data_IF_058626742448
#
_entry.id   IF_058626742448
#
_cell.length_a   1.000
_cell.length_b   1.000
_cell.length_c   1.000
_cell.angle_alpha   90.00
_cell.angle_beta   90.00
_cell.angle_gamma   90.00
#
_symmetry.space_group_name_H-M   'P 1'
#
loop_
_entity.id
_entity.type
_entity.pdbx_description
1 polymer ?
#
# COMPACT_ATOMS: atom_id res chain seq x y z
N UNK A 1 22.54 29.05 -10.36
CA UNK A 1 22.48 28.11 -9.24
C UNK A 1 23.77 28.92 -8.56
N UNK A 2 23.72 29.70 -7.63
CA UNK A 2 24.53 30.38 -6.41
C UNK A 2 25.86 29.27 -6.06
N UNK A 3 27.21 29.38 -5.93
CA UNK A 3 27.99 28.33 -5.62
C UNK A 3 27.75 28.16 -4.19
N UNK A 4 26.88 29.03 -3.36
CA UNK A 4 26.62 28.50 -2.53
C UNK A 4 25.57 27.29 -1.94
N UNK A 5 24.05 27.72 -3.16
CA UNK A 5 23.35 27.27 -3.17
C UNK A 5 23.75 25.27 -3.72
N UNK A 6 24.59 25.44 -4.58
CA UNK A 6 25.22 23.94 -4.84
C UNK A 6 25.79 23.40 -3.94
N UNK A 7 26.49 24.10 -2.98
CA UNK A 7 27.02 23.64 -1.99
C UNK A 7 26.11 22.77 -0.96
N UNK A 8 25.13 23.39 -1.02
CA UNK A 8 23.97 23.05 0.39
C UNK A 8 23.36 22.16 -0.78
N UNK A 9 22.97 22.11 -2.09
CA UNK A 9 22.17 20.49 -2.82
C UNK A 9 23.46 19.97 -2.60
N UNK A 10 24.54 19.57 -3.02
CA UNK A 10 25.55 18.63 -2.96
C UNK A 10 25.62 18.51 -1.64
N UNK A 11 25.33 19.50 -0.58
CA UNK A 11 25.15 18.46 1.30
C UNK A 11 23.89 17.70 1.39
N UNK A 12 22.74 17.67 0.82
CA UNK A 12 21.86 17.45 0.43
C UNK A 12 21.40 16.01 -0.05
N UNK A 13 21.90 16.58 -1.14
CA UNK A 13 22.20 15.11 -1.76
C UNK A 13 23.39 13.92 -1.23
N UNK A 14 24.58 14.41 -0.62
CA UNK A 14 25.16 13.86 0.10
C UNK A 14 24.67 13.22 1.46
N UNK A 15 23.36 13.80 2.04
CA UNK A 15 22.75 13.38 3.47
C UNK A 15 22.08 12.13 3.16
N UNK A 16 21.71 12.20 2.15
CA UNK A 16 20.37 11.50 1.31
C UNK A 16 21.37 10.10 1.10
N UNK A 17 22.59 10.35 0.61
CA UNK A 17 23.10 9.29 -0.52
C UNK A 17 24.09 8.59 1.45
N UNK A 18 24.18 9.40 2.13
CA UNK A 18 25.18 8.90 3.63
C UNK A 18 24.63 7.89 3.98
N UNK A 19 23.36 8.17 4.17
CA UNK A 19 22.14 6.88 4.71
C UNK A 19 22.27 5.59 3.68
N UNK A 20 22.93 5.78 2.35
CA UNK A 20 22.30 4.58 1.46
C UNK A 20 23.67 4.50 0.80
N UNK A 21 25.01 4.42 1.47
CA UNK A 21 26.41 4.30 0.29
C UNK A 21 26.17 3.13 -0.59
N UNK A 22 26.37 3.46 -2.04
CA UNK A 22 26.67 3.16 -2.49
C UNK A 22 26.55 1.19 -3.36
N UNK A 23 25.86 1.18 -3.39
CA UNK A 23 25.04 -0.56 -3.83
C UNK A 23 24.77 -0.50 -4.83
N UNK A 24 25.11 -1.53 -6.08
CA UNK A 24 23.97 -1.91 -7.60
C UNK A 24 22.17 -1.41 -7.22
N UNK A 25 21.77 -1.19 -7.95
CA UNK A 25 20.05 -0.95 -7.61
C UNK A 25 19.37 -2.02 -6.55
N UNK A 26 20.27 -3.64 -7.44
CA UNK A 26 20.00 -4.79 -6.25
C UNK A 26 19.63 -4.71 -4.98
N UNK A 27 20.98 -4.07 -4.50
CA UNK A 27 20.80 -4.09 -3.16
C UNK A 27 20.02 -2.35 -2.38
N UNK A 28 19.85 -1.88 -3.28
CA UNK A 28 18.65 -0.45 -2.89
C UNK A 28 17.44 -1.78 -2.32
N UNK A 29 16.68 -2.46 -3.34
CA UNK A 29 16.12 -3.35 -2.96
C UNK A 29 15.45 -4.07 -2.19
N UNK A 30 16.89 -4.74 -1.74
CA UNK A 30 16.68 -5.44 -0.73
C UNK A 30 16.71 -4.76 0.54
N UNK A 31 17.78 -3.90 0.73
CA UNK A 31 17.07 -2.56 1.90
C UNK A 31 15.59 -2.32 2.03
N UNK A 32 14.67 -2.30 0.74
CA UNK A 32 13.32 -1.76 1.12
C UNK A 32 12.72 -3.14 1.36
N UNK A 33 13.26 -4.31 1.37
CA UNK A 33 12.35 -5.22 2.09
C UNK A 33 12.75 -5.59 3.14
N UNK A 34 13.63 -5.27 4.20
CA UNK A 34 13.78 -5.97 5.20
C UNK A 34 12.85 -5.38 6.62
N UNK A 35 12.08 -4.56 6.40
CA UNK A 35 10.74 -3.78 6.98
C UNK A 35 9.95 -4.72 6.61
N UNK A 36 9.38 -5.20 5.79
CA UNK A 36 8.32 -6.61 5.13
C UNK A 36 8.89 -7.66 5.95
N UNK A 37 7.43 -7.97 6.74
CA UNK A 37 7.28 -9.27 7.33
C UNK A 37 6.78 -10.39 6.46
N UNK A 38 6.92 -11.76 7.21
CA UNK A 38 7.15 -12.76 6.35
C UNK A 38 5.91 -12.75 5.22
N UNK A 39 4.68 -12.36 5.24
CA UNK A 39 3.66 -12.43 4.77
C UNK A 39 3.47 -11.71 3.52
N UNK A 40 4.09 -10.25 3.70
CA UNK A 40 4.77 -9.28 2.85
C UNK A 40 5.53 -9.78 1.75
N UNK A 41 6.75 -10.30 1.99
CA UNK A 41 7.54 -10.84 1.35
C UNK A 41 7.22 -12.17 0.26
N UNK A 42 6.39 -12.80 0.77
CA UNK A 42 5.96 -13.73 0.42
C UNK A 42 4.73 -13.26 -0.91
N UNK A 43 3.91 -12.48 -0.47
CA UNK A 43 3.11 -11.48 -1.41
C UNK A 43 3.79 -10.80 -2.53
N UNK A 44 4.89 -10.47 -2.41
CA UNK A 44 5.87 -9.67 -2.71
C UNK A 44 6.30 -10.82 -4.18
N UNK A 45 6.69 -12.28 -3.65
CA UNK A 45 6.99 -12.82 -4.32
C UNK A 45 5.94 -13.31 -5.28
N UNK A 46 5.11 -13.30 -4.78
CA UNK A 46 3.83 -13.96 -5.14
C UNK A 46 3.46 -13.12 -6.94
N UNK A 47 3.58 -11.24 -6.81
CA UNK A 47 3.49 -10.09 -7.36
C UNK A 47 4.22 -10.41 -8.64
N UNK A 48 5.93 -10.68 -8.02
CA UNK A 48 6.95 -10.44 -8.85
C UNK A 48 6.64 -12.13 -10.05
N UNK A 49 6.11 -12.99 -9.01
CA UNK A 49 5.66 -14.02 -10.32
C UNK A 49 5.11 -13.97 -11.76
N UNK A 50 4.22 -12.81 -11.49
CA UNK A 50 3.65 -12.36 -12.60
C UNK A 50 4.40 -11.67 -13.90
N UNK A 51 5.48 -11.05 -13.58
CA UNK A 51 6.42 -10.56 -14.52
C UNK A 51 7.00 -11.20 -15.43
N UNK A 52 6.76 -11.01 -16.58
CA UNK A 52 7.07 -12.06 -18.34
C UNK A 52 8.41 -10.82 -18.92
N UNK A 53 8.90 -11.44 -19.91
CA UNK A 53 10.13 -10.98 -20.84
C UNK A 53 9.65 -10.16 -21.66
N UNK A 54 8.49 -9.76 -21.72
CA UNK A 54 7.61 -9.11 -22.70
C UNK A 54 7.12 -8.09 -22.44
N UNK A 55 6.45 -7.84 -21.00
CA UNK A 55 6.13 -6.96 -20.28
C UNK A 55 6.26 -5.58 -20.53
N UNK A 56 5.63 -4.36 -21.21
CA UNK A 56 6.07 -3.15 -21.70
C UNK A 56 6.06 -2.37 -20.03
N UNK A 57 5.87 -0.99 -19.92
CA UNK A 57 6.23 -0.18 -19.11
C UNK A 57 4.69 -0.35 -18.34
N UNK A 58 3.48 -0.74 -19.10
CA UNK A 58 2.53 0.01 -18.54
C UNK A 58 1.50 -1.86 -18.30
N UNK A 59 2.18 -2.62 -18.48
CA UNK A 59 1.44 -4.17 -17.67
C UNK A 59 0.80 -3.91 -16.48
N UNK A 60 -0.81 -4.05 -16.72
CA UNK A 60 -1.14 -4.26 -15.21
C UNK A 60 -1.14 -5.87 -15.01
N UNK A 61 -1.27 -6.34 -14.20
CA UNK A 61 -1.24 -7.62 -13.86
C UNK A 61 -2.71 -8.10 -12.53
N UNK A 62 -3.17 -8.86 -13.00
CA UNK A 62 -4.81 -9.21 -12.53
C UNK A 62 -4.61 -10.61 -11.33
N UNK A 63 -4.85 -10.38 -10.48
CA UNK A 63 -5.50 -11.56 -9.71
C UNK A 63 -6.71 -11.18 -8.47
N UNK A 64 -7.53 -12.40 -8.02
CA UNK A 64 -8.11 -12.02 -7.00
C UNK A 64 -7.43 -12.20 -5.70
N UNK A 65 -8.15 -11.78 -4.45
CA UNK A 65 -7.95 -12.38 -2.98
C UNK A 65 -8.06 -13.45 -2.87
N UNK A 66 -9.28 -14.33 -3.48
CA UNK A 66 -9.45 -15.35 -2.94
C UNK A 66 -8.07 -16.11 -3.76
N UNK A 67 -7.54 -16.16 -4.64
CA UNK A 67 -6.70 -17.29 -5.37
C UNK A 67 -5.52 -17.06 -4.78
N UNK A 68 -5.20 -15.23 -3.86
CA UNK A 68 -4.24 -15.20 -3.15
C UNK A 68 -4.30 -16.02 -1.61
N UNK A 69 -5.19 -16.39 -0.98
CA UNK A 69 -5.78 -16.71 0.35
C UNK A 69 -5.32 -18.31 -0.12
N UNK A 70 -5.83 -18.80 -1.18
CA UNK A 70 -5.93 -20.24 -1.91
C UNK A 70 -4.64 -20.65 -1.61
N UNK A 71 -3.35 -19.75 -2.64
CA UNK A 71 -1.98 -19.94 -2.93
C UNK A 71 -1.01 -20.21 -1.42
N UNK A 72 -1.81 -19.13 -0.87
CA UNK A 72 -1.35 -19.17 0.90
C UNK A 72 -1.67 -20.06 1.79
N UNK A 73 -2.91 -20.98 1.08
CA UNK A 73 -3.56 -21.95 1.90
C UNK A 73 -4.01 -21.36 3.79
N UNK A 74 -4.63 -20.29 3.30
CA UNK A 74 -5.76 -19.48 3.88
C UNK A 74 -7.17 -19.79 3.64
N UNK A 75 -7.66 -19.43 5.19
CA UNK A 75 -9.21 -19.76 4.69
C UNK A 75 -9.96 -18.15 4.31
N UNK A 76 -10.73 -18.74 3.74
CA UNK A 76 -11.40 -17.81 3.40
C UNK A 76 -12.39 -16.87 4.10
N UNK A 77 -11.80 -16.38 5.30
CA UNK A 77 -12.01 -15.44 5.85
C UNK A 77 -11.71 -13.64 6.09
N UNK A 78 -12.51 -13.19 6.22
CA UNK A 78 -12.59 -11.46 6.72
C UNK A 78 -11.36 -10.71 7.14
N UNK A 79 -10.85 -11.58 8.13
CA UNK A 79 -9.88 -10.85 8.44
C UNK A 79 -8.28 -11.22 7.49
N UNK A 80 -8.86 -12.45 6.76
CA UNK A 80 -7.67 -13.14 6.02
C UNK A 80 -7.50 -12.15 4.39
N UNK A 81 -9.07 -11.48 4.13
CA UNK A 81 -8.64 -10.70 3.05
C UNK A 81 -8.51 -9.05 3.95
N UNK A 82 -8.46 -8.76 4.99
CA UNK A 82 -8.26 -7.58 5.41
C UNK A 82 -6.85 -7.30 5.49
N UNK A 83 -6.12 -8.52 5.65
CA UNK A 83 -4.22 -8.81 6.08
C UNK A 83 -4.07 -8.79 4.89
N UNK A 84 -4.84 -9.70 3.68
CA UNK A 84 -4.27 -8.98 2.04
C UNK A 84 -4.10 -7.84 1.56
N UNK A 85 -5.16 -7.13 1.66
CA UNK A 85 -5.43 -5.97 1.11
C UNK A 85 -4.51 -4.78 1.84
N UNK A 86 -4.43 -4.59 3.31
CA UNK A 86 -3.29 -4.07 3.68
C UNK A 86 -1.81 -4.54 3.89
N UNK A 87 -1.21 -6.26 3.54
CA UNK A 87 0.09 -6.37 2.69
C UNK A 87 0.26 -5.61 1.58
N UNK A 88 -0.51 -5.66 0.81
CA UNK A 88 -0.66 -4.32 -0.74
C UNK A 88 -0.57 -3.43 -0.55
N UNK A 89 -1.06 -2.54 0.56
CA UNK A 89 -1.15 -1.23 1.03
C UNK A 89 0.08 -0.91 1.62
N UNK A 90 0.81 -1.69 2.11
CA UNK A 90 1.74 -1.76 2.49
C UNK A 90 2.90 -1.88 1.84
N UNK A 91 2.83 -2.50 1.11
CA UNK A 91 3.79 -2.64 -0.59
C UNK A 91 3.68 -1.54 -1.30
N UNK A 92 2.70 -1.09 -1.15
CA UNK A 92 2.38 0.39 -2.15
C UNK A 92 3.33 1.55 -1.30
N UNK A 93 3.06 1.41 0.26
CA UNK A 93 3.58 3.12 0.77
C UNK A 93 4.65 2.12 1.40
N UNK A 94 5.09 1.37 1.59
CA UNK A 94 6.08 0.85 2.80
C UNK A 94 7.79 0.56 1.63
N UNK A 95 7.71 0.77 0.56
CA UNK A 95 9.00 0.28 -0.61
C UNK A 95 9.53 1.47 -1.10
N UNK A 96 9.44 2.47 -1.09
CA UNK A 96 10.15 3.34 -1.23
C UNK A 96 11.72 2.85 -1.48
N UNK A 97 12.30 3.20 -2.57
CA UNK A 97 13.73 3.06 -3.19
C UNK A 97 14.16 4.22 -3.36
N UNK A 98 15.04 4.32 -3.36
CA UNK A 98 16.58 5.80 -3.64
C UNK A 98 17.42 4.93 -4.48
N UNK A 99 16.99 5.69 -5.95
CA UNK A 99 17.95 5.40 -6.93
C UNK A 99 18.84 6.80 -7.25
N UNK A 100 20.28 6.69 -7.15
CA UNK A 100 20.83 7.20 -7.54
C UNK A 100 21.04 7.41 -8.92
N UNK A 101 21.26 8.77 -9.43
CA UNK A 101 20.55 9.48 -11.00
C UNK A 101 22.33 9.45 -11.64
N UNK A 102 22.80 8.99 -12.33
CA UNK A 102 24.45 9.25 -13.16
C UNK A 102 24.24 9.80 -14.68
N UNK A 103 24.79 10.82 -14.79
CA UNK A 103 25.02 11.78 -16.04
C UNK A 103 26.65 11.71 -16.01
N UNK A 104 26.97 11.18 -17.11
CA UNK A 104 28.63 11.51 -17.64
C UNK A 104 29.31 11.05 -16.53
N UNK A 105 29.12 9.82 -15.88
CA UNK A 105 29.71 9.25 -14.50
C UNK A 105 29.22 10.30 -13.19
N UNK A 106 28.92 11.41 -13.52
CA UNK A 106 28.86 11.96 -12.55
C UNK A 106 27.16 12.05 -11.79
N UNK A 107 27.32 11.88 -9.89
CA UNK A 107 26.29 12.14 -9.38
C UNK A 107 25.21 13.40 -9.69
N UNK A 108 24.19 12.83 -10.18
CA UNK A 108 23.42 14.47 -10.71
C UNK A 108 21.81 14.47 -9.59
N UNK A 109 21.82 13.14 -9.00
CA UNK A 109 20.90 13.26 -7.76
C UNK A 109 20.19 11.95 -7.27
N UNK A 110 19.43 12.00 -6.37
CA UNK A 110 18.27 10.59 -5.80
C UNK A 110 17.23 10.74 -6.45
N UNK A 111 16.48 10.07 -7.23
CA UNK A 111 15.36 9.41 -7.33
C UNK A 111 14.41 8.80 -6.57
N UNK A 112 13.33 8.89 -5.87
CA UNK A 112 12.24 8.04 -5.09
C UNK A 112 11.51 7.28 -5.65
N UNK A 113 11.60 6.25 -5.81
CA UNK A 113 10.77 5.58 -6.87
C UNK A 113 9.74 4.23 -5.81
N UNK A 114 8.54 3.87 -6.01
CA UNK A 114 7.48 3.48 -5.07
C UNK A 114 8.08 1.51 -6.00
N UNK A 115 7.70 0.78 -5.28
CA UNK A 115 7.70 -0.37 -6.05
C UNK A 115 6.61 -0.64 -7.20
N UNK A 116 4.99 -0.46 -6.51
CA UNK A 116 4.08 -0.54 -7.20
C UNK A 116 3.98 1.26 -7.21
N UNK A 117 3.08 1.50 -8.36
CA UNK A 117 2.74 2.65 -8.87
C UNK A 117 1.49 2.65 -8.62
N UNK A 118 0.28 1.23 -8.50
CA UNK A 118 -0.82 1.75 -8.50
C UNK A 118 -1.36 0.16 -8.03
N UNK A 119 -2.23 -0.48 -6.97
CA UNK A 119 -3.13 -1.05 -6.81
C UNK A 119 -4.65 -0.69 -6.81
N UNK A 120 -5.13 -1.68 -7.22
CA UNK A 120 -6.72 -1.40 -6.78
C UNK A 120 -7.42 -2.68 -6.40
N UNK A 121 -7.78 -2.54 -5.45
CA UNK A 121 -9.31 -3.46 -5.08
C UNK A 121 -10.55 -3.40 -5.36
N UNK A 122 -11.62 -4.29 -6.45
CA UNK A 122 -12.67 -4.15 -6.74
C UNK A 122 -13.19 -4.63 -5.58
N UNK A 123 -14.52 -4.20 -5.99
CA UNK A 123 -15.74 -4.85 -5.30
C UNK A 123 -16.07 -6.36 -5.11
N UNK A 124 -15.91 -6.80 -6.51
CA UNK A 124 -15.92 -8.29 -7.07
C UNK A 124 -15.16 -9.26 -6.29
N UNK A 125 -13.68 -8.46 -5.91
CA UNK A 125 -13.07 -9.22 -5.28
C UNK A 125 -11.65 -9.45 -6.36
N UNK A 126 -11.52 -9.00 -7.42
CA UNK A 126 -10.58 -8.37 -8.36
C UNK A 126 -9.73 -7.42 -7.79
N UNK A 127 -8.44 -8.02 -7.83
CA UNK A 127 -6.90 -7.11 -7.52
C UNK A 127 -5.90 -6.55 -8.21
N UNK A 128 -5.77 -5.40 -8.41
CA UNK A 128 -5.10 -5.38 -9.87
C UNK A 128 -3.96 -4.54 -9.71
N UNK A 129 -2.86 -4.68 -10.07
CA UNK A 129 -1.70 -4.46 -9.88
C UNK A 129 -0.57 -3.94 -10.93
N UNK A 130 0.36 -3.07 -10.45
CA UNK A 130 1.06 -2.28 -12.39
C UNK A 130 2.44 -1.67 -11.03
N UNK A 131 3.76 -2.38 -11.42
CA UNK A 131 4.80 -2.25 -11.06
C UNK A 131 5.12 -0.95 -11.66
N UNK A 132 6.12 -0.24 -11.01
CA UNK A 132 6.70 0.96 -11.71
C UNK A 132 7.69 0.72 -12.41
N UNK A 133 7.39 1.30 -13.66
CA UNK A 133 8.27 1.72 -15.11
C UNK A 133 9.90 1.55 -14.55
N UNK A 134 10.25 2.61 -13.94
CA UNK A 134 11.57 2.52 -13.42
C UNK A 134 12.38 1.26 -12.58
N UNK A 135 11.47 0.27 -12.13
CA UNK A 135 12.20 -0.85 -11.58
C UNK A 135 11.91 -2.46 -12.30
N UNK A 136 10.93 -2.13 -13.04
CA UNK A 136 10.93 -3.13 -14.04
C UNK A 136 11.61 -3.92 -14.48
N UNK A 137 12.66 -3.63 -15.03
CA UNK A 137 13.84 -4.15 -15.69
C UNK A 137 14.75 -4.93 -14.51
N UNK A 138 14.70 -3.96 -13.34
CA UNK A 138 15.33 -4.42 -12.13
C UNK A 138 14.62 -5.72 -11.34
N UNK A 139 13.52 -5.94 -11.42
CA UNK A 139 12.58 -6.62 -10.95
C UNK A 139 12.62 -7.62 -11.87
N UNK A 140 12.43 -7.64 -13.44
CA UNK A 140 12.68 -8.55 -14.12
C UNK A 140 13.96 -9.62 -13.67
N UNK A 141 15.51 -8.58 -14.12
CA UNK A 141 15.91 -9.25 -13.65
C UNK A 141 16.67 -9.61 -11.95
N UNK A 142 16.36 -9.23 -11.15
CA UNK A 142 15.65 -9.87 -9.95
C UNK A 142 14.95 -11.65 -10.65
N UNK A 143 14.10 -11.60 -11.13
CA UNK A 143 12.99 -12.77 -11.48
C UNK A 143 13.65 -14.02 -11.64
N UNK A 144 14.50 -13.73 -12.63
CA UNK A 144 16.06 -14.18 -13.54
C UNK A 144 16.86 -14.78 -12.41
N UNK A 145 17.18 -14.00 -11.65
CA UNK A 145 18.31 -14.13 -10.59
C UNK A 145 18.23 -15.24 -9.35
N UNK A 146 16.47 -14.52 -8.84
CA UNK A 146 16.56 -14.61 -7.67
C UNK A 146 14.90 -16.25 -7.20
N UNK A 147 14.38 -16.27 -8.59
CA UNK A 147 13.38 -16.43 -8.29
C UNK A 147 13.79 -17.97 -9.08
N UNK A 148 14.88 -18.51 -9.33
CA UNK A 148 15.24 -20.27 -9.64
C UNK A 148 14.74 -20.84 -8.42
N UNK A 149 13.58 -20.40 -7.38
CA UNK A 149 13.15 -21.36 -6.30
C UNK A 149 12.41 -21.56 -6.91
N UNK A 150 11.56 -22.78 -7.01
CA UNK A 150 10.16 -23.01 -6.61
C UNK A 150 9.17 -22.17 -5.86
N UNK A 151 8.15 -21.51 -5.84
CA UNK A 151 7.67 -20.98 -5.19
C UNK A 151 7.04 -21.23 -4.06
N UNK A 152 6.78 -22.79 -4.18
CA UNK A 152 6.76 -24.23 -3.56
C UNK A 152 7.78 -24.12 -2.13
N UNK A 153 8.75 -23.32 -2.38
CA UNK A 153 9.97 -23.89 -1.67
C UNK A 153 10.14 -22.77 -0.59
N UNK A 154 9.75 -21.42 -1.08
CA UNK A 154 10.09 -20.39 -0.60
C UNK A 154 8.99 -20.33 0.65
N UNK A 155 7.14 -21.16 0.38
CA UNK A 155 6.34 -21.18 1.03
C UNK A 155 6.48 -22.09 1.95
N UNK A 156 7.52 -22.98 2.14
CA UNK A 156 8.02 -23.79 3.53
C UNK A 156 8.88 -22.69 4.50
N UNK A 157 9.14 -21.83 4.10
CA UNK A 157 10.54 -20.73 4.82
C UNK A 157 9.61 -20.14 5.97
N UNK A 158 9.76 -19.94 6.94
CA UNK A 158 8.82 -19.37 8.13
C UNK A 158 9.52 -18.25 8.67
N UNK A 159 11.08 -18.31 8.60
CA UNK A 159 11.56 -16.94 8.92
C UNK A 159 11.96 -15.97 7.99
N UNK A 160 11.50 -14.31 8.18
CA UNK A 160 11.57 -13.39 7.07
C UNK A 160 13.21 -13.58 6.64
N UNK A 161 14.07 -13.67 7.96
CA UNK A 161 15.77 -13.33 7.96
C UNK A 161 16.02 -14.61 6.65
N UNK A 162 14.86 -15.65 6.72
CA UNK A 162 15.81 -16.75 6.00
C UNK A 162 15.45 -16.63 4.47
N UNK A 163 14.22 -16.01 4.20
CA UNK A 163 13.65 -15.55 3.00
C UNK A 163 14.69 -13.69 2.62
N UNK A 164 14.91 -13.57 3.51
CA UNK A 164 15.89 -12.18 2.97
C UNK A 164 17.51 -12.59 2.41
N UNK A 165 17.85 -14.08 3.37
CA UNK A 165 19.38 -14.45 3.33
C UNK A 165 19.20 -15.02 1.96
N UNK A 166 17.84 -15.85 1.31
CA UNK A 166 17.90 -16.84 -0.05
C UNK A 166 17.97 -15.16 -1.19
N UNK A 167 17.22 -14.69 -0.81
CA UNK A 167 17.24 -13.31 -1.82
C UNK A 167 18.58 -12.58 -2.29
N UNK A 168 19.02 -12.39 -0.98
CA UNK A 168 20.67 -11.94 -0.97
C UNK A 168 21.73 -13.31 -1.66
N UNK A 169 21.05 -14.58 -1.40
CA UNK A 169 22.59 -15.78 -2.05
C UNK A 169 21.84 -15.58 -3.73
N UNK A 170 20.54 -15.48 -4.00
CA UNK A 170 20.09 -15.28 -5.43
C UNK A 170 21.06 -14.50 -6.20
N UNK A 171 20.47 -13.08 -5.12
CA UNK A 171 21.72 -12.26 -6.09
C UNK A 171 22.49 -11.82 -6.44
N UNK A 172 23.95 -12.37 -5.07
CA UNK A 172 25.08 -12.72 -5.41
C UNK A 172 25.50 -14.37 -6.38
N UNK A 173 24.84 -14.89 -6.15
CA UNK A 173 25.25 -16.32 -6.61
C UNK A 173 25.06 -15.65 -8.50
N UNK A 174 26.51 -16.30 -9.16
CA UNK A 174 26.80 -15.86 -10.30
C UNK A 174 27.09 -17.83 -10.92
N UNK A 175 25.96 -17.84 -11.90
CA UNK A 175 25.89 -19.13 -12.58
C UNK A 175 25.79 -20.29 -11.70
N UNK A 176 26.03 -21.77 -11.91
CA UNK A 176 25.94 -22.44 -11.13
C UNK A 176 27.10 -22.86 -10.08
N UNK A 177 27.66 -21.60 -9.76
CA UNK A 177 28.97 -21.96 -8.64
C UNK A 177 28.13 -22.13 -7.49
N UNK A 178 29.06 -23.73 -6.27
CA UNK A 178 28.70 -24.27 -5.93
C UNK A 178 28.91 -23.35 -4.43
N UNK A 179 29.70 -22.43 -4.78
CA UNK A 179 29.83 -21.48 -3.07
C UNK A 179 29.85 -20.20 -3.22
N UNK A 180 28.77 -19.53 -2.59
CA UNK A 180 28.96 -17.97 -2.62
C UNK A 180 28.99 -17.78 -1.50
N UNK A 181 30.06 -16.17 -1.45
CA UNK A 181 30.48 -15.52 -0.21
C UNK A 181 29.68 -14.09 -0.25
N UNK A 182 28.72 -13.65 1.11
CA UNK A 182 28.24 -12.98 1.60
C UNK A 182 29.10 -12.11 2.77
N UNK A 183 29.75 -10.64 2.22
CA UNK A 183 30.45 -10.12 3.37
C UNK A 183 29.73 -8.73 3.43
N UNK A 184 29.72 -8.22 4.72
CA UNK A 184 28.84 -6.99 5.11
C UNK A 184 29.47 -6.40 6.15
N UNK A 185 29.19 -5.58 6.28
CA UNK A 185 29.75 -4.58 7.96
C UNK A 185 28.30 -5.01 8.95
N UNK A 186 28.35 -4.72 10.05
CA UNK A 186 27.04 -4.64 10.97
C UNK A 186 26.00 -4.14 10.55
N UNK A 187 26.29 -2.56 10.25
CA UNK A 187 25.33 -1.84 9.61
C UNK A 187 24.01 -2.36 8.47
N UNK A 188 25.09 -2.92 7.42
CA UNK A 188 25.02 -3.25 6.31
C UNK A 188 24.05 -4.57 6.53
N UNK A 189 24.19 -5.42 7.63
CA UNK A 189 23.75 -6.69 7.56
C UNK A 189 22.25 -5.89 8.05
N UNK A 190 22.09 -5.13 9.16
CA UNK A 190 21.30 -4.72 10.02
C UNK A 190 20.18 -4.19 9.05
N UNK A 191 20.64 -3.41 8.36
CA UNK A 191 19.82 -2.74 7.06
C UNK A 191 19.13 -3.64 5.97
N UNK A 192 19.91 -4.90 5.76
CA UNK A 192 19.23 -6.09 5.22
C UNK A 192 18.29 -6.58 5.67
N UNK A 193 18.29 -6.93 6.85
CA UNK A 193 17.62 -8.09 7.94
C UNK A 193 16.56 -7.71 8.65
N UNK A 194 16.85 -6.07 8.85
CA UNK A 194 16.13 -5.29 9.88
C UNK A 194 15.12 -3.77 9.14
N UNK A 195 16.10 -3.70 8.17
CA UNK A 195 15.59 -2.22 7.59
C UNK A 195 16.19 -0.99 8.06
N UNK A 196 15.66 0.11 7.74
CA UNK A 196 17.00 1.30 8.35
C UNK A 196 16.66 1.29 9.71
N UNK A 197 15.24 1.60 10.23
CA UNK A 197 14.65 1.77 11.35
C UNK A 197 15.08 1.31 12.85
N UNK A 198 15.41 0.11 12.73
CA UNK A 198 15.85 -0.35 13.84
C UNK A 198 17.52 -1.09 13.59
N UNK A 199 18.18 -0.62 15.21
CA UNK A 199 19.29 -1.47 14.85
C UNK A 199 19.36 -2.36 16.31
N UNK A 200 19.68 -3.19 16.59
CA UNK A 200 20.30 -4.44 17.48
C UNK A 200 21.68 -4.28 17.74
N UNK A 201 22.36 -5.21 19.28
CA UNK A 201 23.25 -4.91 19.54
C UNK A 201 24.52 -6.30 18.63
N UNK A 202 25.36 -5.87 17.94
CA UNK A 202 26.20 -6.95 17.36
C UNK A 202 25.84 -8.88 17.80
N UNK A 203 25.83 -8.72 18.60
CA UNK A 203 25.85 -10.26 19.51
C UNK A 203 24.24 -11.22 19.36
N UNK A 204 23.28 -9.68 19.74
CA UNK A 204 21.93 -10.16 19.65
C UNK A 204 21.16 -10.07 18.26
N UNK A 205 21.82 -8.90 17.42
CA UNK A 205 21.60 -9.63 15.70
C UNK A 205 22.03 -11.10 14.99
N UNK A 206 23.21 -11.37 15.91
CA UNK A 206 23.67 -12.38 15.15
C UNK A 206 23.08 -13.41 15.67
N UNK A 207 22.55 -13.49 16.75
CA UNK A 207 21.67 -14.54 17.58
C UNK A 207 20.30 -14.96 16.92
N UNK A 208 19.58 -13.73 17.24
CA UNK A 208 17.88 -13.61 16.56
C UNK A 208 17.69 -13.46 15.19
N UNK A 209 18.58 -12.78 14.45
CA UNK A 209 18.31 -12.54 12.72
C UNK A 209 18.94 -13.71 11.95
N UNK A 210 20.41 -13.30 12.40
CA UNK A 210 21.53 -14.12 10.89
C UNK A 210 21.40 -15.84 11.03
N UNK A 211 21.95 -16.26 12.41
CA UNK A 211 21.38 -17.29 13.31
C UNK A 211 20.22 -18.17 12.91
N UNK A 212 19.20 -17.82 13.08
CA UNK A 212 17.98 -18.09 13.08
C UNK A 212 17.91 -18.33 11.86
N UNK A 213 17.93 -17.65 10.39
CA UNK A 213 18.34 -17.54 9.09
C UNK A 213 19.43 -18.71 8.68
N UNK A 214 20.52 -18.27 9.16
CA UNK A 214 21.57 -19.79 8.92
C UNK A 214 20.58 -21.44 9.54
N UNK A 215 19.93 -21.58 10.20
CA UNK A 215 19.25 -22.26 11.12
C UNK A 215 18.42 -23.03 10.10
N UNK A 216 17.66 -22.26 9.82
CA UNK A 216 16.37 -22.66 9.23
C UNK A 216 16.73 -23.13 7.50
N UNK A 217 17.49 -22.39 7.13
CA UNK A 217 18.04 -22.84 5.52
C UNK A 217 19.34 -24.26 5.63
N UNK A 218 19.74 -24.71 6.79
CA UNK A 218 20.35 -25.94 6.71
C UNK A 218 19.86 -26.85 7.04
N UNK A 219 17.93 -26.64 6.86
CA UNK A 219 17.03 -27.94 7.57
C UNK A 219 17.24 -27.87 6.00
N UNK A 220 17.53 -27.48 4.98
CA UNK A 220 17.11 -28.02 3.83
C UNK A 220 18.43 -28.93 3.20
N UNK A 221 18.03 -29.74 2.33
CA UNK A 221 18.75 -30.98 2.35
C UNK A 221 20.24 -30.52 1.91
N UNK A 222 19.62 -29.89 0.59
CA UNK A 222 20.56 -29.20 -0.46
C UNK A 222 21.68 -28.06 -0.42
N UNK A 223 21.64 -27.60 0.71
CA UNK A 223 22.54 -26.53 1.35
C UNK A 223 22.81 -26.12 2.41
N UNK A 224 23.94 -25.59 2.21
CA UNK A 224 24.75 -25.55 3.82
C UNK A 224 25.46 -24.21 3.43
N UNK A 225 24.66 -23.10 5.01
CA UNK A 225 25.04 -21.87 5.22
C UNK A 225 25.79 -21.97 6.35
N UNK A 226 26.70 -20.94 6.52
CA UNK A 226 27.64 -20.50 8.10
C UNK A 226 27.74 -19.25 7.81
N UNK A 227 27.60 -18.79 9.04
CA UNK A 227 27.69 -17.16 9.34
C UNK A 227 28.84 -17.20 9.97
N UNK A 228 29.72 -16.58 9.75
CA UNK A 228 31.34 -15.84 10.69
C UNK A 228 31.24 -14.68 11.06
N UNK A 229 32.22 -14.59 11.80
CA UNK A 229 31.86 -12.88 12.60
C UNK A 229 32.98 -12.02 12.38
N UNK A 230 33.66 -11.11 11.34
CA UNK A 230 34.47 -10.61 11.41
C UNK A 230 34.57 -9.25 12.68
N UNK A 231 35.86 -9.28 12.63
CA UNK A 231 36.67 -8.70 14.44
C UNK A 231 37.94 -7.96 13.79
N UNK A 232 37.46 -6.50 14.41
CA UNK A 232 38.83 -5.56 14.75
C UNK A 232 38.97 -5.62 16.28
N UNK A 233 40.29 -6.36 16.26
CA UNK A 233 40.58 -6.45 18.04
C UNK A 233 39.17 -7.33 18.84
N UNK A 234 38.68 -6.82 19.46
CA UNK A 234 36.78 -7.53 20.45
C UNK A 234 36.23 -6.38 19.73
N UNK A 235 36.11 -5.86 18.80
CA UNK A 235 35.00 -5.11 18.36
C UNK A 235 34.84 -5.61 16.68
N UNK A 236 33.57 -6.29 16.74
CA UNK A 236 32.77 -6.69 15.71
C UNK A 236 32.29 -6.23 14.89
N UNK A 237 33.23 -5.58 13.58
CA UNK A 237 33.01 -4.91 12.06
C UNK A 237 31.86 -5.73 11.46
N UNK A 238 31.55 -6.83 11.07
CA UNK A 238 30.64 -7.51 10.03
C UNK A 238 30.49 -8.90 10.28
N UNK A 239 30.15 -9.59 9.55
CA UNK A 239 30.03 -10.88 8.74
C UNK A 239 30.02 -11.43 7.54
N UNK A 240 30.13 -12.76 7.76
CA UNK A 240 30.63 -13.28 6.25
C UNK A 240 29.73 -14.52 6.28
N UNK A 241 29.01 -14.48 5.43
CA UNK A 241 28.41 -15.82 5.28
C UNK A 241 28.29 -16.34 4.05
N UNK A 242 28.82 -17.87 4.26
CA UNK A 242 29.09 -18.69 3.19
C UNK A 242 28.15 -19.55 2.86
N UNK A 243 27.71 -20.08 1.95
CA UNK A 243 26.05 -20.37 1.38
C UNK A 243 26.99 -21.69 0.54
N UNK A 244 26.97 -22.73 0.26
CA UNK A 244 27.34 -24.00 -0.49
C UNK A 244 25.65 -24.69 -1.00
N UNK A 245 25.88 -24.81 -1.96
CA UNK A 245 24.73 -25.47 -2.28
C UNK A 245 24.96 -25.40 -3.82
N UNK A 246 24.39 -27.48 -4.02
CA UNK A 246 23.87 -27.88 -5.77
C UNK A 246 23.24 -27.60 -6.70
N UNK A 247 22.40 -26.63 -6.11
CA UNK A 247 20.92 -25.96 -7.31
C UNK A 247 21.42 -25.20 -8.12
N UNK A 248 20.94 -26.07 -9.14
CA UNK A 248 21.51 -25.14 -10.77
C UNK A 248 20.56 -23.24 -10.58
N UNK A 249 21.06 -22.72 -11.52
CA UNK A 249 21.29 -21.57 -11.27
C UNK A 249 19.48 -21.03 -12.02
N UNK A 250 19.24 -21.99 -12.98
CA UNK A 250 17.91 -22.15 -13.50
C UNK A 250 17.16 -23.25 -13.63
N UNK A 251 16.65 -23.49 -11.93
CA UNK A 251 15.46 -24.23 -11.71
C UNK A 251 14.73 -24.22 -12.90
N UNK A 252 13.85 -25.30 -13.64
CA UNK A 252 13.00 -25.38 -14.77
C UNK A 252 11.77 -24.47 -14.03
N UNK A 253 11.54 -23.27 -14.10
CA UNK A 253 10.25 -23.24 -14.00
C UNK A 253 8.81 -23.64 -14.23
N UNK A 254 9.14 -24.94 -13.73
CA UNK A 254 7.68 -25.79 -14.07
C UNK A 254 6.83 -25.72 -13.20
N UNK A 255 5.86 -24.44 -12.41
CA UNK A 255 5.33 -24.00 -12.19
C UNK A 255 4.73 -22.37 -12.37
N UNK A 256 4.90 -21.68 -13.04
CA UNK A 256 4.88 -20.55 -13.07
C UNK A 256 2.89 -20.33 -13.17
N UNK A 257 2.59 -20.17 -12.32
CA UNK A 257 0.89 -19.47 -12.27
C UNK A 257 1.22 -18.08 -13.41
N UNK A 258 0.45 -18.62 -14.85
CA UNK A 258 0.82 -17.48 -15.80
C UNK A 258 -0.37 -16.62 -15.43
N UNK A 259 -0.49 -15.84 -14.49
CA UNK A 259 -1.69 -14.91 -14.62
C UNK A 259 -2.15 -14.43 -15.33
N UNK A 260 -3.13 -14.36 -16.21
CA UNK A 260 -3.80 -13.57 -17.57
C UNK A 260 -3.83 -12.08 -17.46
N UNK A 261 -3.09 -12.06 -18.34
CA UNK A 261 -2.61 -10.93 -18.99
C UNK A 261 -3.60 -10.24 -19.23
N UNK A 262 -4.42 -9.60 -18.51
CA UNK A 262 -5.83 -8.20 -19.42
C UNK A 262 -4.63 -7.20 -20.14
N UNK A 263 -4.32 -7.10 -21.07
CA UNK A 263 -3.75 -6.39 -21.83
C UNK A 263 -4.44 -4.74 -21.98
N UNK A 264 -3.79 -4.04 -21.02
CA UNK A 264 -4.18 -2.97 -21.39
C UNK A 264 -5.14 -2.53 -22.60
N UNK A 265 -6.51 -2.34 -22.81
CA UNK A 265 -6.74 -1.58 -24.19
C UNK A 265 -5.10 -0.60 -24.66
N UNK A 266 -4.91 -1.22 -25.84
CA UNK A 266 -3.74 0.33 -26.50
C UNK A 266 -5.09 0.99 -27.50
N UNK A 267 -4.71 2.18 -27.61
CA UNK A 267 -5.13 2.74 -28.10
C UNK A 267 -4.67 3.05 -29.12
N UNK A 268 -5.06 2.67 -30.54
CA UNK A 268 -4.27 2.69 -31.94
C UNK A 268 -4.44 3.89 -32.68
N UNK A 269 -3.47 4.77 -32.66
CA UNK A 269 -3.05 5.71 -33.28
C UNK A 269 -3.22 5.54 -34.50
N UNK A 270 -3.96 5.64 -35.58
CA UNK A 270 -3.74 5.93 -36.72
C UNK A 270 -4.74 5.18 -37.55
N UNK A 271 -5.34 5.89 -38.87
CA UNK A 271 -5.73 5.92 -40.06
C UNK A 271 -7.49 5.31 -39.73
N UNK A 272 -8.58 5.87 -39.74
CA UNK A 272 -9.72 5.85 -40.52
C UNK A 272 -10.05 5.03 -41.48
N UNK A 273 -10.91 3.95 -41.10
CA UNK A 273 -11.89 3.10 -42.01
C UNK A 273 -12.94 2.94 -41.14
N UNK A 274 -14.18 3.42 -40.95
CA UNK A 274 -15.37 3.44 -40.45
C UNK A 274 -15.95 1.96 -40.89
N UNK A 275 -16.07 0.95 -39.70
CA UNK A 275 -17.48 0.18 -39.25
C UNK A 275 -18.24 0.61 -38.68
N UNK A 276 -19.43 1.01 -38.39
CA UNK A 276 -20.62 1.29 -37.81
C UNK A 276 -21.46 1.02 -36.36
N UNK A 277 -21.12 1.91 -35.84
CA UNK A 277 -21.66 1.80 -34.26
C UNK A 277 -23.49 1.34 -34.42
N UNK A 278 -23.69 0.57 -33.90
CA UNK A 278 -24.77 -0.03 -33.92
C UNK A 278 -25.34 1.07 -32.78
N UNK A 279 -26.00 1.43 -32.87
CA UNK A 279 -26.79 2.43 -32.05
C UNK A 279 -27.40 2.05 -30.50
N UNK A 280 -26.92 2.86 -29.74
CA UNK A 280 -27.14 2.55 -28.13
C UNK A 280 -28.97 3.34 -28.14
N UNK A 281 -29.63 2.05 -28.62
CA UNK A 281 -30.99 2.03 -28.28
C UNK A 281 -31.25 2.48 -26.77
N UNK A 282 -31.91 2.82 -26.10
CA UNK A 282 -32.96 3.27 -25.27
C UNK A 282 -33.09 2.26 -24.12
N UNK A 283 -33.32 1.26 -24.97
CA UNK A 283 -33.57 -0.63 -24.29
C UNK A 283 -31.86 -1.12 -23.64
N UNK A 284 -31.02 -0.89 -24.48
CA UNK A 284 -29.45 -1.41 -23.96
C UNK A 284 -29.35 -0.75 -22.73
N UNK A 285 -29.28 0.02 -22.43
CA UNK A 285 -28.53 1.01 -21.41
C UNK A 285 -29.27 0.79 -20.21
N UNK A 286 -31.14 0.82 -20.18
CA UNK A 286 -31.58 0.16 -19.49
C UNK A 286 -31.26 -1.41 -18.65
N UNK A 287 -30.97 -2.20 -19.57
CA UNK A 287 -30.39 -3.50 -19.19
C UNK A 287 -29.25 -3.49 -18.43
N UNK A 288 -28.59 -2.90 -18.99
CA UNK A 288 -27.07 -2.68 -18.28
C UNK A 288 -27.43 -2.43 -17.11
N UNK A 289 -27.65 -1.10 -16.77
CA UNK A 289 -28.39 -0.51 -15.40
C UNK A 289 -29.28 -1.73 -14.65
N UNK A 290 -30.05 -2.20 -14.76
CA UNK A 290 -30.66 -3.69 -14.14
C UNK A 290 -29.88 -4.42 -13.61
N UNK A 291 -28.99 -4.76 -15.09
CA UNK A 291 -28.03 -6.25 -14.29
C UNK A 291 -26.79 -5.59 -13.49
N UNK A 292 -26.43 -3.97 -13.35
CA UNK A 292 -25.36 -3.69 -12.64
C UNK A 292 -26.55 -3.31 -11.15
N UNK A 293 -27.54 -2.99 -11.41
CA UNK A 293 -28.10 -2.77 -9.98
C UNK A 293 -28.53 -3.85 -8.83
N UNK A 294 -28.92 -4.72 -9.96
CA UNK A 294 -29.62 -6.03 -9.10
C UNK A 294 -28.25 -6.54 -8.18
N UNK A 295 -26.50 -6.84 -9.12
CA UNK A 295 -25.87 -7.17 -8.51
C UNK A 295 -25.21 -6.71 -7.23
N UNK A 296 -25.34 -5.28 -7.34
CA UNK A 296 -24.64 -4.27 -6.52
C UNK A 296 -25.47 -4.34 -5.23
N UNK A 297 -27.07 -4.15 -5.53
CA UNK A 297 -27.58 -4.17 -4.31
C UNK A 297 -28.48 -5.15 -4.01
N UNK A 298 -28.60 -6.74 -4.50
CA UNK A 298 -29.25 -7.50 -4.35
C UNK A 298 -30.65 -7.33 -4.40
N UNK A 299 -30.94 -6.30 -4.47
CA UNK A 299 -32.69 -6.15 -4.54
C UNK A 299 -33.31 -6.41 -6.57
N UNK A 300 -33.95 -7.59 -6.75
CA UNK A 300 -34.55 -8.00 -7.66
C UNK A 300 -35.45 -7.05 -8.17
N UNK A 301 -35.02 -6.75 -9.00
CA UNK A 301 -35.98 -5.59 -10.18
C UNK A 301 -37.43 -6.61 -10.92
N UNK A 302 -38.23 -6.80 -10.50
CA UNK A 302 -39.85 -7.16 -11.23
C UNK A 302 -39.51 -6.59 -12.39
N UNK A 303 -40.19 -7.24 -13.45
CA UNK A 303 -40.57 -6.74 -14.84
C UNK A 303 -41.61 -5.57 -15.11
N UNK A 304 -42.74 -5.90 -14.26
CA UNK A 304 -43.38 -4.25 -14.11
C UNK A 304 -42.72 -3.03 -13.47
N UNK A 305 -41.63 -3.19 -12.63
CA UNK A 305 -40.70 -2.14 -11.94
C UNK A 305 -39.76 -2.12 -13.14
N UNK A 306 -39.18 -2.42 -13.66
CA UNK A 306 -38.14 -2.25 -15.13
C UNK A 306 -39.34 -1.25 -15.86
N UNK A 307 -40.25 -1.60 -16.79
CA UNK A 307 -41.06 -0.60 -17.14
C UNK A 307 -40.86 0.65 -16.50
N UNK A 308 -41.22 0.87 -14.98
CA UNK A 308 -41.54 1.89 -14.83
C UNK A 308 -40.49 2.80 -14.75
N UNK A 309 -39.25 2.45 -14.23
CA UNK A 309 -38.15 2.86 -14.14
C UNK A 309 -37.67 3.52 -15.41
N UNK A 310 -37.85 2.51 -16.46
CA UNK A 310 -37.23 2.96 -18.28
C UNK A 310 -37.94 4.13 -18.39
N UNK A 311 -39.55 4.34 -18.13
CA UNK A 311 -40.27 5.69 -18.11
C UNK A 311 -40.13 6.87 -17.55
N UNK A 312 -39.55 6.38 -16.50
CA UNK A 312 -38.79 7.79 -15.77
C UNK A 312 -37.77 8.57 -16.72
N UNK A 313 -36.67 7.31 -16.76
CA UNK A 313 -35.61 7.94 -17.41
C UNK A 313 -35.59 8.71 -18.56
N UNK A 314 -36.43 8.23 -19.33
CA UNK A 314 -36.57 8.75 -20.50
C UNK A 314 -36.80 10.54 -20.33
N UNK A 315 -37.37 11.42 -19.05
CA UNK A 315 -37.90 12.35 -18.77
C UNK A 315 -35.95 13.22 -18.81
N UNK A 316 -34.99 12.36 -18.53
CA UNK A 316 -33.65 13.11 -18.44
C UNK A 316 -33.28 13.07 -19.95
N UNK A 317 -32.18 14.02 -20.07
CA UNK A 317 -30.85 14.34 -21.26
C UNK A 317 -30.72 12.73 -21.77
N UNK A 318 -30.88 12.61 -23.12
CA UNK A 318 -30.42 11.01 -23.33
C UNK A 318 -28.63 11.06 -22.99
N UNK A 319 -28.34 12.09 -22.77
CA UNK A 319 -26.49 11.86 -23.25
C UNK A 319 -26.23 12.21 -21.52
N UNK A 320 -27.01 12.27 -20.59
CA UNK A 320 -27.14 12.26 -19.27
C UNK A 320 -27.48 11.11 -18.20
N UNK A 321 -28.49 10.50 -19.44
CA UNK A 321 -29.49 9.52 -18.81
C UNK A 321 -28.64 8.68 -17.49
N UNK A 322 -27.37 8.03 -18.27
CA UNK A 322 -26.57 6.79 -17.55
C UNK A 322 -26.02 7.58 -16.67
N UNK A 323 -25.57 8.29 -16.68
CA UNK A 323 -25.07 9.30 -15.47
C UNK A 323 -26.09 10.01 -14.21
N UNK A 324 -27.22 10.16 -14.55
CA UNK A 324 -28.20 10.02 -13.34
C UNK A 324 -28.94 9.22 -13.02
N UNK A 325 -28.79 8.08 -13.73
CA UNK A 325 -29.38 6.64 -13.19
C UNK A 325 -28.29 6.21 -12.33
N UNK A 326 -26.67 6.08 -12.32
CA UNK A 326 -25.72 5.62 -11.57
C UNK A 326 -25.65 6.56 -10.51
N UNK A 327 -25.69 7.64 -10.18
CA UNK A 327 -25.94 8.67 -9.32
C UNK A 327 -27.28 7.82 -8.20
N UNK A 328 -28.72 7.62 -8.86
CA UNK A 328 -29.34 7.58 -8.06
C UNK A 328 -29.26 6.05 -7.49
N UNK A 329 -28.37 5.14 -8.10
CA UNK A 329 -28.25 3.90 -7.68
C UNK A 329 -27.05 4.04 -6.29
N UNK A 330 -26.05 5.17 -6.92
CA UNK A 330 -24.95 5.53 -5.64
C UNK A 330 -25.80 6.19 -4.39
N UNK A 331 -26.82 7.05 -4.68
CA UNK A 331 -27.73 7.48 -3.54
C UNK A 331 -28.33 6.26 -2.46
N UNK A 332 -29.03 5.25 -3.71
CA UNK A 332 -29.44 4.24 -3.23
C UNK A 332 -29.17 3.00 -2.30
N UNK A 333 -27.78 3.21 -2.40
CA UNK A 333 -26.96 2.36 -1.42
C UNK A 333 -26.15 2.76 -0.78
N UNK A 334 -25.76 4.45 -0.65
CA UNK A 334 -25.72 5.74 0.51
C UNK A 334 -26.65 5.49 1.46
N UNK A 335 -27.80 5.34 1.46
CA UNK A 335 -28.78 5.43 2.23
C UNK A 335 -29.58 4.20 2.78
N UNK A 336 -28.64 3.33 2.61
CA UNK A 336 -29.05 1.42 2.81
C UNK A 336 -29.99 1.29 2.41
N UNK A 337 -31.25 1.42 1.58
CA UNK A 337 -32.27 1.39 1.28
C UNK A 337 -32.48 -0.06 0.92
N UNK A 338 -33.47 -0.55 1.73
CA UNK A 338 -33.78 -1.70 1.21
C UNK A 338 -35.03 -2.04 -0.03
N UNK A 339 -35.31 -0.83 0.03
CA UNK A 339 -36.95 -1.05 -1.02
C UNK A 339 -36.64 -0.56 -2.70
N UNK A 340 -36.82 -1.04 -3.35
CA UNK A 340 -36.66 0.00 -5.16
C UNK A 340 -37.74 1.25 -5.01
N UNK A 341 -38.46 1.60 -4.41
CA UNK A 341 -39.70 2.22 -4.25
C UNK A 341 -38.57 3.52 -3.87
N UNK A 342 -37.69 3.11 -2.96
CA UNK A 342 -36.89 4.46 -2.70
C UNK A 342 -36.41 5.22 -4.06
N UNK A 343 -35.64 4.21 -4.78
CA UNK A 343 -34.97 4.85 -6.21
C UNK A 343 -36.18 5.49 -7.33
N UNK A 344 -37.39 4.78 -7.54
CA UNK A 344 -38.40 5.19 -7.90
C UNK A 344 -39.20 6.81 -7.77
N UNK A 345 -39.37 7.03 -6.10
CA UNK A 345 -39.68 8.35 -5.15
C UNK A 345 -38.40 9.51 -6.05
N UNK A 346 -36.94 8.74 -5.78
CA UNK A 346 -35.92 10.00 -6.05
C UNK A 346 -36.13 9.88 -7.54
N UNK A 347 -36.39 9.73 -8.61
CA UNK A 347 -36.36 9.94 -10.15
C UNK A 347 -37.82 10.57 -9.88
N UNK A 348 -38.84 10.24 -9.76
CA UNK A 348 -40.29 11.13 -9.52
C UNK A 348 -39.49 12.24 -8.97
N UNK A 349 -38.75 12.97 -7.89
CA UNK A 349 -38.82 14.23 -7.32
C UNK A 349 -37.95 15.13 -8.20
N UNK A 350 -36.88 14.51 -8.77
CA UNK A 350 -36.37 14.98 -9.68
C UNK A 350 -36.54 15.04 -11.02
N UNK A 351 -37.89 14.57 -11.56
CA UNK A 351 -38.64 15.07 -12.30
C UNK A 351 -39.61 16.05 -12.18
N UNK A 352 -40.27 16.60 -11.15
CA UNK A 352 -40.40 16.95 -10.41
C UNK A 352 -40.12 18.66 -10.08
N UNK A 353 -38.85 18.78 -10.41
CA UNK A 353 -37.70 19.36 -10.11
C UNK A 353 -36.57 20.22 -11.35
N UNK A 354 -37.37 19.51 -12.36
CA UNK A 354 -37.05 19.82 -13.76
C UNK A 354 -35.84 19.46 -13.81
N UNK A 355 -35.32 18.21 -13.26
CA UNK A 355 -33.69 17.89 -13.51
C UNK A 355 -33.76 17.11 -14.67
N UNK A 356 -32.70 18.20 -15.70
CA UNK A 356 -32.37 17.20 -17.09
C UNK A 356 -30.76 16.62 -16.58
N UNK A 357 -30.09 17.16 -15.59
CA UNK A 357 -28.28 16.52 -16.27
C UNK A 357 -28.18 16.51 -14.75
N UNK A 358 -26.76 15.69 -14.72
CA UNK A 358 -26.18 15.15 -13.06
C UNK A 358 -25.50 16.12 -12.61
N UNK A 359 -25.38 17.71 -13.07
CA UNK A 359 -24.74 18.68 -12.24
C UNK A 359 -26.54 19.22 -11.58
N UNK A 360 -27.85 19.30 -12.19
CA UNK A 360 -29.24 19.74 -11.62
C UNK A 360 -29.23 18.25 -10.55
N UNK A 361 -29.14 16.99 -11.07
CA UNK A 361 -29.61 16.17 -9.87
C UNK A 361 -28.75 16.40 -8.44
N UNK A 362 -27.42 16.41 -8.38
CA UNK A 362 -26.41 16.60 -7.63
C UNK A 362 -26.87 17.92 -6.79
N UNK A 363 -26.88 18.96 -7.05
CA UNK A 363 -27.76 20.11 -6.57
C UNK A 363 -29.24 20.21 -5.67
N UNK A 364 -29.89 19.45 -6.60
CA UNK A 364 -31.29 19.31 -5.57
C UNK A 364 -31.08 18.21 -4.83
N UNK A 365 -29.95 17.42 -4.58
CA UNK A 365 -29.51 16.45 -3.42
C UNK A 365 -29.04 17.23 -2.21
N UNK A 366 -27.92 17.74 -2.42
CA UNK A 366 -27.32 18.94 -1.53
C UNK A 366 -28.22 19.42 -1.19
N UNK A 367 -29.06 20.30 -1.52
CA UNK A 367 -29.84 21.17 -1.63
C UNK A 367 -31.02 21.07 -0.32
N UNK A 368 -31.53 19.39 -0.03
CA UNK A 368 -32.47 18.64 0.46
C UNK A 368 -31.72 18.07 1.42
N UNK A 369 -30.75 17.61 1.47
CA UNK A 369 -29.65 16.56 3.00
C UNK A 369 -29.62 18.18 4.22
N UNK A 370 -29.10 19.29 3.53
CA UNK A 370 -28.89 20.53 4.38
C UNK A 370 -30.38 21.05 5.46
N UNK A 371 -31.73 20.42 5.28
CA UNK A 371 -32.96 20.01 5.97
C UNK A 371 -33.32 19.47 6.93
N UNK A 372 -32.32 17.72 7.60
CA UNK A 372 -32.56 17.37 8.60
C UNK A 372 -31.14 15.93 9.25
N UNK A 373 -30.09 16.40 9.68
CA UNK A 373 -29.78 15.76 10.97
C UNK A 373 -29.67 16.69 12.48
N UNK A 374 -30.78 16.73 12.53
CA UNK A 374 -30.63 16.82 14.64
C UNK A 374 -30.26 15.61 15.07
N UNK A 375 -29.32 15.20 15.27
CA UNK A 375 -28.96 13.94 16.57
C UNK A 375 -28.04 13.95 17.03
N UNK A 376 -27.48 13.78 19.02
CA UNK A 376 -27.40 14.21 19.40
C UNK A 376 -26.10 13.00 19.65
N UNK A 377 -24.81 14.01 20.94
CA UNK A 377 -23.90 12.97 20.94
C UNK A 377 -23.78 11.78 21.92
N UNK A 378 -23.15 10.51 21.31
CA UNK A 378 -22.25 9.69 22.42
C UNK A 378 -21.74 9.05 21.45
N UNK A 379 -20.14 8.98 21.57
CA UNK A 379 -19.25 7.83 21.79
C UNK A 379 -18.27 8.25 23.54
N UNK A 380 -19.10 6.88 24.00
CA UNK A 380 -17.89 6.99 25.15
C UNK A 380 -16.42 6.51 24.39
N UNK A 381 -15.72 7.04 25.13
CA UNK A 381 -14.15 6.60 24.81
C UNK A 381 -13.52 5.35 25.10
N UNK A 382 -13.21 5.49 23.46
CA UNK A 382 -12.25 3.87 23.41
C UNK A 382 -11.19 4.43 24.09
N UNK A 383 -10.73 4.28 24.78
CA UNK A 383 -9.05 4.38 25.67
C UNK A 383 -8.85 2.95 26.11
N UNK A 384 -8.73 2.24 26.05
CA UNK A 384 -8.27 0.99 26.96
C UNK A 384 -7.57 1.36 27.74
N UNK A 385 -7.79 1.22 29.03
CA UNK A 385 -7.38 1.09 30.51
C UNK A 385 -6.01 0.23 31.35
N UNK A 386 -5.24 -0.29 29.56
CA UNK A 386 -4.17 -1.13 30.51
C UNK A 386 -3.07 0.41 30.43
N UNK A 387 -2.73 0.95 29.52
CA UNK A 387 -1.76 2.16 29.45
C UNK A 387 -1.02 2.72 30.47
N UNK A 388 -2.37 2.36 32.13
CA UNK A 388 -1.94 2.77 33.32
C UNK A 388 -1.00 1.80 33.93
N UNK A 389 -0.96 0.49 33.69
CA UNK A 389 -0.62 -0.65 34.27
C UNK A 389 0.94 -1.33 34.29
N UNK A 390 2.02 -0.50 33.52
CA UNK A 390 3.53 -0.77 32.99
C UNK A 390 4.25 -0.62 34.49
N UNK A 391 4.80 -1.55 35.53
CA UNK A 391 5.77 -0.96 36.26
C UNK A 391 6.93 0.17 36.04
N UNK A 392 6.73 0.34 34.62
CA UNK A 392 8.18 1.37 33.90
C UNK A 392 7.67 2.89 33.88
N UNK A 393 6.73 3.10 34.03
CA UNK A 393 5.95 4.93 33.96
C UNK A 393 5.73 5.29 35.74
N UNK A 394 6.64 4.89 36.58
CA UNK A 394 6.39 5.79 37.58
C UNK A 394 6.68 7.00 37.22
N UNK A 395 7.92 6.69 36.88
CA UNK A 395 9.58 7.93 36.85
C UNK A 395 9.93 8.52 35.68
N UNK A 396 8.60 9.49 34.42
CA UNK A 396 9.24 10.31 33.68
C UNK A 396 8.45 11.57 34.02
N UNK A 397 9.29 12.92 34.26
CA UNK A 397 8.16 14.04 33.94
C UNK A 397 7.38 14.15 32.90
N UNK A 398 5.92 14.57 32.99
CA UNK A 398 5.68 14.82 31.72
C UNK A 398 6.04 16.60 31.24
N UNK A 399 6.56 16.64 29.89
CA UNK A 399 6.38 18.37 29.90
C UNK A 399 5.41 18.88 30.15
N UNK A 400 6.16 20.40 30.58
CA UNK A 400 5.14 21.42 30.99
C UNK A 400 4.16 21.82 29.95
N UNK A 401 2.65 21.87 29.69
CA UNK A 401 2.16 22.54 28.75
C UNK A 401 3.13 24.34 28.61
N UNK A 402 2.96 24.51 27.38
CA UNK A 402 3.24 26.23 26.82
C UNK A 402 2.56 27.20 26.73
N UNK A 403 2.79 28.28 26.19
CA UNK A 403 1.64 29.06 25.26
C UNK A 403 1.68 28.63 23.47
N UNK A 404 2.84 27.82 22.94
CA UNK A 404 2.57 26.90 21.73
C UNK A 404 2.19 26.05 21.42
N UNK A 405 1.44 25.27 22.60
CA UNK A 405 0.29 24.05 22.63
C UNK A 405 -0.90 25.01 22.90
N UNK A 406 -0.86 26.28 23.33
CA UNK A 406 -2.19 27.28 23.33
C UNK A 406 -2.40 26.98 22.09
N UNK A 407 -1.77 27.74 21.16
CA UNK A 407 -1.66 28.28 19.57
C UNK A 407 -1.76 27.00 18.69
N UNK A 408 -1.40 25.78 18.70
CA UNK A 408 -2.00 24.29 18.34
C UNK A 408 -2.94 24.26 18.79
N UNK A 409 -3.86 24.57 19.64
CA UNK A 409 -4.94 24.02 20.37
C UNK A 409 -5.86 24.68 19.26
N UNK A 410 -5.79 26.06 19.68
CA UNK A 410 -6.70 27.33 18.85
C UNK A 410 -6.83 26.77 17.36
N UNK A 411 -5.51 26.67 17.24
CA UNK A 411 -5.79 26.10 15.27
C UNK A 411 -6.41 24.89 14.79
N UNK A 412 -6.62 23.44 15.53
CA UNK A 412 -7.04 22.81 15.80
C UNK A 412 -8.71 23.09 15.67
N UNK A 413 -8.93 23.82 16.47
CA UNK A 413 -10.07 23.94 17.03
C UNK A 413 -11.16 25.11 15.98
N UNK A 414 -10.41 25.79 15.06
CA UNK A 414 -10.73 26.40 13.92
C UNK A 414 -10.89 26.02 13.03
N UNK A 415 -9.69 24.76 12.59
CA UNK A 415 -10.14 23.87 11.34
C UNK A 415 -10.96 23.13 11.51
N UNK A 416 -11.45 22.54 12.67
CA UNK A 416 -12.50 21.64 12.72
C UNK A 416 -13.98 22.00 12.97
N UNK A 417 -13.80 23.84 13.07
CA UNK A 417 -15.54 24.68 13.37
C UNK A 417 -15.37 24.38 14.59
N UNK A 418 -15.14 23.68 15.83
CA UNK A 418 -15.82 23.55 16.92
C UNK A 418 -15.66 25.25 17.94
N UNK A 419 -14.44 25.53 17.52
CA UNK A 419 -13.66 27.03 18.18
C UNK A 419 -14.51 27.84 19.34
N UNK A 420 -15.94 27.97 19.28
CA UNK A 420 -16.78 28.83 19.87
C UNK A 420 -17.86 27.86 20.61
N UNK A 421 -17.47 26.66 20.48
CA UNK A 421 -18.54 25.96 21.40
C UNK A 421 -17.76 25.75 22.87
N UNK A 422 -18.89 25.61 24.26
CA UNK A 422 -18.58 26.13 25.70
C UNK A 422 -17.64 24.77 25.82
N UNK A 423 -17.46 23.61 25.43
CA UNK A 423 -16.33 22.36 25.29
C UNK A 423 -14.86 23.20 24.98
N UNK A 424 -14.75 23.49 23.85
CA UNK A 424 -13.63 24.34 23.43
C UNK A 424 -13.39 25.61 24.45
N UNK A 425 -14.09 25.93 24.54
CA UNK A 425 -13.65 27.32 25.47
C UNK A 425 -13.15 26.80 27.00
N UNK A 426 -14.05 25.85 27.66
CA UNK A 426 -13.61 25.36 28.41
C UNK A 426 -12.06 24.16 28.11
N UNK A 427 -11.52 23.71 27.48
CA UNK A 427 -10.56 23.05 27.12
C UNK A 427 -9.57 24.25 27.08
N UNK A 428 -9.70 25.16 26.54
CA UNK A 428 -8.79 26.43 26.41
C UNK A 428 -8.51 27.22 27.97
N UNK A 429 -9.45 27.11 28.70
CA UNK A 429 -9.52 27.89 29.81
C UNK A 429 -8.76 26.95 30.73
N UNK A 430 -8.49 25.56 30.62
CA UNK A 430 -8.11 24.17 31.48
C UNK A 430 -6.96 24.49 30.75
N UNK A 431 -6.50 24.49 29.93
CA UNK A 431 -5.08 24.53 29.19
C UNK A 431 -4.21 25.59 29.84
N UNK A 432 -5.26 26.68 29.84
CA UNK A 432 -4.57 28.52 30.24
C UNK A 432 -3.80 28.11 31.66
N UNK A 433 -4.56 27.84 32.70
CA UNK A 433 -4.41 27.17 34.11
C UNK A 433 -3.40 26.82 34.17
N UNK A 434 -3.21 25.14 33.04
CA UNK A 434 -1.86 24.77 33.58
C UNK A 434 -1.08 25.33 32.72
N UNK A 435 -0.79 26.15 31.73
CA UNK A 435 0.35 27.01 31.62
C UNK A 435 0.95 28.43 32.23
N UNK A 436 0.15 28.93 33.06
CA UNK A 436 -0.64 30.14 34.30
C UNK A 436 0.67 28.85 35.46
N UNK A 437 -0.01 28.10 35.96
CA UNK A 437 0.16 26.91 37.00
C UNK A 437 1.88 26.66 36.55
N UNK A 438 2.38 26.78 35.26
CA UNK A 438 3.85 25.54 34.74
C UNK A 438 4.51 26.97 35.07
N UNK A 439 3.95 27.99 34.79
CA UNK A 439 4.61 29.16 34.33
C UNK A 439 5.21 30.06 35.74
N UNK A 440 4.43 29.87 36.44
CA UNK A 440 4.49 30.13 38.17
C UNK A 440 5.27 29.34 39.02
N UNK A 441 4.74 27.94 38.72
CA UNK A 441 6.44 26.96 39.13
C UNK A 441 7.90 27.38 38.93
N UNK A 442 8.11 28.11 37.78
CA UNK A 442 9.33 28.70 36.86
C UNK A 442 9.85 29.82 38.16
N UNK A 443 8.40 30.69 38.12
CA UNK A 443 9.26 32.01 38.23
C UNK A 443 9.48 32.26 40.18
N UNK A 444 9.16 31.14 40.92
CA UNK A 444 9.54 30.72 42.47
C UNK A 444 11.02 30.04 42.62
N UNK A 445 11.61 30.10 41.17
CA UNK A 445 13.32 29.33 41.89
C UNK A 445 14.13 30.35 40.94
#
# INVERSE_FOLDING_TARGET
MDKDEKKKNELVVSEVMRGRYLVTQKNNLAKSFGKLNVFEHKLLDYCISFIRSKDDSNTRYETTTKHVLEYFQLELSGKNYIRTANAFRKLLEGTTLSIPRFERGKLMGVEFVNLFEKVYFGVNGVVEFTFSSDLKADLFALKKDFYAFRLEELSKIKSKYALILLKLWGAKRYKNQYETVLIGSVKEWQSWLLGDDRTLEPAVFKRDCLQKAVNELNKQEDMKVTATVLKNGRKVTGYEVVVLSHRSAHGELTGVIEGEVVEAPQEPAEAVEEPQEVPETPENVMDHFYKSFENLTGVKVSKKKKVEIALLAENFDGQERKAILAFAKELFVRHNAEKLNYLIAMLKKWIKHEVKTLEQAKVVYEAQNNKTTAKAPASKTNIPNWSSMHPDNANKPKSKPTQADMEILIDVQKRVGVFNTPKSKKEREDLQKRIDEAEAETSEK
#
